data_IF_743814564622
#
_entry.id   IF_743814564622
#
_cell.length_a   1.000
_cell.length_b   1.000
_cell.length_c   1.000
_cell.angle_alpha   90.00
_cell.angle_beta   90.00
_cell.angle_gamma   90.00
#
_symmetry.space_group_name_H-M   'P 1'
#
loop_
_entity.id
_entity.type
_entity.pdbx_description
1 polymer ?
#
# COMPACT_ATOMS: atom_id res chain seq x y z
N UNK A 1 7.75 13.94 -8.41
CA UNK A 1 8.06 13.67 -7.47
C UNK A 1 7.36 12.05 -7.62
N UNK A 2 8.38 11.17 -7.78
CA UNK A 2 8.20 9.88 -7.87
C UNK A 2 7.21 9.03 -6.72
N UNK A 3 5.59 9.32 -7.00
CA UNK A 3 4.68 9.03 -6.06
C UNK A 3 5.03 6.99 -5.75
N UNK A 4 4.67 6.48 -6.81
CA UNK A 4 5.16 4.91 -6.52
C UNK A 4 5.93 4.72 -6.01
N UNK A 5 7.44 5.52 -5.95
CA UNK A 5 8.57 4.39 -5.25
C UNK A 5 8.44 5.34 -3.86
N UNK A 6 8.00 6.80 -3.37
CA UNK A 6 7.69 6.55 -1.48
C UNK A 6 6.33 6.43 -1.25
N UNK A 7 5.96 5.64 -1.91
CA UNK A 7 4.63 4.46 -1.50
C UNK A 7 5.31 3.62 -1.12
N UNK A 8 6.02 2.55 -2.41
CA UNK A 8 6.43 1.57 -2.05
C UNK A 8 7.66 1.49 -0.68
N UNK A 9 8.22 2.42 -0.33
CA UNK A 9 9.13 2.54 0.42
C UNK A 9 8.60 2.52 2.08
N UNK A 10 7.20 3.06 2.32
CA UNK A 10 6.08 3.53 3.19
C UNK A 10 5.66 1.99 3.37
N UNK A 11 5.32 1.86 2.37
CA UNK A 11 4.79 -0.41 2.54
C UNK A 11 5.79 -0.56 3.09
N UNK A 12 6.57 -1.10 2.22
CA UNK A 12 7.42 -1.77 2.76
C UNK A 12 8.21 -1.51 4.43
N UNK A 13 8.10 -0.31 5.01
CA UNK A 13 8.57 -0.27 6.47
C UNK A 13 7.45 -0.31 7.08
N UNK A 14 6.32 -0.16 6.89
CA UNK A 14 4.96 -1.17 7.80
C UNK A 14 4.77 -2.93 7.79
N UNK A 15 5.10 -3.06 6.75
CA UNK A 15 5.16 -4.64 6.05
C UNK A 15 6.54 -4.92 7.45
N UNK A 16 7.34 -4.69 7.46
CA UNK A 16 8.22 -4.45 7.98
C UNK A 16 8.58 -4.67 9.67
N UNK A 17 7.80 -3.46 9.77
CA UNK A 17 7.22 -3.37 11.27
C UNK A 17 6.47 -4.49 11.78
N UNK A 18 5.31 -4.73 10.71
CA UNK A 18 4.32 -5.93 11.19
C UNK A 18 5.07 -7.03 11.38
N UNK A 19 5.44 -7.07 11.00
CA UNK A 19 6.53 -8.14 10.73
C UNK A 19 7.21 -8.45 12.28
N UNK A 20 8.11 -7.60 12.16
CA UNK A 20 8.55 -8.07 13.87
C UNK A 20 7.93 -8.26 14.82
N UNK A 21 6.66 -7.61 14.98
CA UNK A 21 5.94 -7.79 16.28
C UNK A 21 5.18 -8.93 15.92
N UNK A 22 5.17 -9.75 14.69
CA UNK A 22 4.60 -10.93 15.03
C UNK A 22 5.70 -12.15 15.66
N UNK A 23 4.98 -12.82 16.05
CA UNK A 23 6.01 -14.18 17.39
C UNK A 23 6.14 -14.88 16.92
N UNK A 24 5.61 -15.14 15.44
CA UNK A 24 5.74 -16.34 14.37
C UNK A 24 7.39 -16.64 14.22
N UNK A 25 7.98 -17.59 14.53
CA UNK A 25 9.45 -18.24 14.31
C UNK A 25 9.59 -18.90 12.50
N UNK A 26 8.73 -18.82 11.87
CA UNK A 26 8.77 -19.75 11.12
C UNK A 26 7.63 -19.06 10.03
N UNK A 27 7.66 -19.73 8.97
CA UNK A 27 6.15 -19.00 7.59
C UNK A 27 4.95 -19.76 7.84
N UNK A 28 5.23 -21.02 8.23
CA UNK A 28 4.29 -21.93 8.78
C UNK A 28 3.31 -21.66 9.74
N UNK A 29 4.37 -20.84 10.81
CA UNK A 29 3.55 -20.29 12.14
C UNK A 29 2.72 -18.74 11.57
N UNK A 30 3.63 -17.63 10.88
CA UNK A 30 3.04 -16.64 10.29
C UNK A 30 1.59 -16.69 9.38
N UNK A 31 1.52 -17.56 8.79
CA UNK A 31 0.29 -18.10 8.01
C UNK A 31 -0.33 -18.02 8.96
N UNK A 32 -0.42 -18.79 10.25
CA UNK A 32 -1.48 -19.20 11.28
C UNK A 32 -1.37 -18.04 12.11
N UNK A 33 -0.89 -17.05 12.04
CA UNK A 33 -1.33 -15.57 12.67
C UNK A 33 -1.90 -14.94 11.98
N UNK A 34 -2.96 -15.36 11.77
CA UNK A 34 -4.48 -14.38 11.27
C UNK A 34 -4.41 -12.86 11.06
N UNK A 35 -3.90 -12.52 12.57
CA UNK A 35 -4.16 -10.99 13.29
C UNK A 35 -2.83 -10.36 12.09
N UNK A 36 -2.01 -10.66 11.86
CA UNK A 36 -1.03 -10.25 11.46
C UNK A 36 -1.00 -10.31 10.00
N UNK A 37 -1.27 -11.41 9.29
CA UNK A 37 -1.56 -11.66 8.05
C UNK A 37 -2.96 -10.45 7.69
N UNK A 38 -4.51 -10.42 7.99
CA UNK A 38 -5.05 -9.26 8.20
C UNK A 38 -4.80 -8.37 8.17
N UNK A 39 -3.62 -8.07 8.90
CA UNK A 39 -2.67 -6.72 8.81
C UNK A 39 -1.73 -5.91 7.41
N UNK A 40 -1.00 -7.47 7.44
CA UNK A 40 -0.36 -7.34 5.90
C UNK A 40 -1.62 -6.72 4.93
N UNK A 41 -2.50 -7.93 5.16
CA UNK A 41 -3.63 -7.33 3.31
C UNK A 41 -3.86 -5.86 3.96
N UNK A 42 -4.29 -5.78 4.35
CA UNK A 42 -4.74 -3.89 4.75
C UNK A 42 -3.32 -2.94 4.42
N UNK A 43 -2.55 -3.79 4.93
CA UNK A 43 -1.22 -2.09 4.12
C UNK A 43 -1.04 -2.50 2.54
N UNK A 44 -1.30 -3.70 2.14
CA UNK A 44 -1.85 -3.65 0.80
C UNK A 44 -2.18 -3.22 0.20
N UNK A 45 -3.84 -3.62 0.45
CA UNK A 45 -5.22 -3.09 -0.11
C UNK A 45 -5.11 -1.27 0.27
N UNK A 46 -4.53 -0.63 1.38
CA UNK A 46 -4.32 0.52 1.59
C UNK A 46 -3.28 1.07 0.18
N UNK A 47 -2.58 0.62 -0.55
CA UNK A 47 -1.76 0.41 -1.39
C UNK A 47 -2.18 1.27 -2.37
N UNK A 48 -3.04 -0.10 -2.60
CA UNK A 48 -4.00 -0.57 -3.80
C UNK A 48 -5.00 0.87 -4.19
N UNK A 49 -5.46 1.44 -3.65
CA UNK A 49 -6.33 2.33 -3.00
C UNK A 49 -5.74 3.77 -2.97
N UNK A 50 -4.92 4.11 -2.88
CA UNK A 50 -3.75 5.21 -2.99
C UNK A 50 -3.17 5.16 -4.52
N UNK A 51 -2.51 4.14 -5.08
CA UNK A 51 -2.73 4.30 -6.29
C UNK A 51 -3.36 4.80 -7.36
N UNK A 52 -4.56 3.71 -6.85
CA UNK A 52 -5.86 4.04 -7.79
C UNK A 52 -6.26 5.86 -7.67
N UNK A 53 -5.79 6.52 -6.05
CA UNK A 53 -6.71 7.45 -6.09
C UNK A 53 -5.93 8.42 -6.59
N UNK A 54 -4.19 8.45 -7.14
CA UNK A 54 -3.55 8.86 -7.47
C UNK A 54 -3.02 9.03 -8.81
N UNK A 55 -3.85 8.07 -9.62
CA UNK A 55 -3.82 7.98 -10.94
C UNK A 55 -5.31 8.69 -11.64
N UNK A 56 -6.45 8.68 -11.11
CA UNK A 56 -7.38 9.23 -11.06
C UNK A 56 -7.37 10.51 -10.97
N UNK A 57 -6.32 11.91 -9.91
CA UNK A 57 -5.90 12.73 -10.12
C UNK A 57 -5.10 13.08 -11.05
N UNK A 58 -3.76 12.08 -11.90
CA UNK A 58 -3.50 12.70 -12.75
C UNK A 58 -4.46 12.28 -13.51
N UNK A 59 -5.48 11.74 -14.19
CA UNK A 59 -5.90 11.81 -15.46
C UNK A 59 -6.96 12.91 -14.87
N UNK A 60 -7.86 13.36 -13.84
CA UNK A 60 -8.28 14.85 -13.84
C UNK A 60 -7.44 16.13 -14.11
N UNK A 61 -6.15 15.82 -14.47
CA UNK A 61 -5.33 16.79 -15.14
C UNK A 61 -5.70 17.29 -16.33
N UNK A 62 -5.72 15.99 -17.43
CA UNK A 62 -6.29 15.60 -18.67
C UNK A 62 -7.68 16.23 -18.67
N UNK A 63 -8.89 16.15 -18.13
CA UNK A 63 -9.96 16.58 -18.13
C UNK A 63 -9.87 18.51 -18.00
N UNK A 64 -9.05 18.69 -16.71
CA UNK A 64 -9.00 20.11 -16.45
C UNK A 64 -8.20 20.90 -17.89
N UNK A 65 -7.74 19.35 -18.91
CA UNK A 65 -6.70 20.82 -19.75
C UNK A 65 -8.27 20.82 -20.91
N UNK A 66 -9.19 19.73 -20.96
CA UNK A 66 -10.41 20.23 -21.68
C UNK A 66 -11.95 21.34 -21.20
N UNK A 67 -11.90 21.50 -19.61
CA UNK A 67 -12.48 22.31 -19.34
C UNK A 67 -12.02 23.86 -19.70
N UNK A 68 -10.69 23.69 -19.76
CA UNK A 68 -10.25 25.15 -19.99
C UNK A 68 -9.86 25.05 -21.75
N UNK A 69 -10.70 24.87 -22.08
CA UNK A 69 -10.66 24.81 -23.93
C UNK A 69 -12.56 25.47 -24.48
#
# INVERSE_FOLDING_TARGET
MNFEKELTEIVEKYVDVTKKQSKAASVDDLVKDEATIARLNRIYDTKDVLEDLYDMYEEDTELKARINK
#
